data_IF_875606490358
#
_entry.id   IF_875606490358
#
_cell.length_a   1.000
_cell.length_b   1.000
_cell.length_c   1.000
_cell.angle_alpha   90.00
_cell.angle_beta   90.00
_cell.angle_gamma   90.00
#
_symmetry.space_group_name_H-M   'P 1'
#
loop_
_entity.id
_entity.type
_entity.pdbx_description
1 polymer ?
#
# COMPACT_ATOMS: atom_id res chain seq x y z
N UNK A 1 -28.09 42.85 27.26
CA UNK A 1 -26.95 43.35 26.20
C UNK A 1 -25.61 42.44 25.85
N UNK A 2 -25.23 41.48 26.96
CA UNK A 2 -23.69 41.24 27.05
C UNK A 2 -24.17 39.43 26.27
N UNK A 3 -25.22 39.31 26.51
CA UNK A 3 -25.77 37.77 26.45
C UNK A 3 -25.87 37.69 24.38
N UNK A 4 -26.30 38.53 24.13
CA UNK A 4 -26.58 38.77 22.64
C UNK A 4 -24.66 38.88 21.95
N UNK A 5 -23.90 39.31 22.10
CA UNK A 5 -22.49 39.59 21.54
C UNK A 5 -21.75 37.84 21.76
N UNK A 6 -21.93 37.56 22.67
CA UNK A 6 -21.22 36.00 23.09
C UNK A 6 -21.62 35.13 21.69
N UNK A 7 -23.22 35.10 21.45
CA UNK A 7 -23.78 34.21 20.92
C UNK A 7 -23.24 34.17 18.92
N UNK A 8 -23.00 35.54 18.61
CA UNK A 8 -22.22 35.91 17.47
C UNK A 8 -20.70 35.52 17.02
N UNK A 9 -20.05 35.30 18.30
CA UNK A 9 -18.71 35.10 17.88
C UNK A 9 -18.58 33.36 18.05
N UNK A 10 -20.05 32.69 18.58
CA UNK A 10 -19.73 31.12 18.09
C UNK A 10 -20.32 30.33 16.83
N UNK A 11 -21.06 31.22 15.83
CA UNK A 11 -21.26 31.14 14.63
C UNK A 11 -19.60 31.45 13.59
N UNK A 12 -18.86 32.21 13.71
CA UNK A 12 -17.93 32.69 12.90
C UNK A 12 -16.46 31.17 12.93
N UNK A 13 -16.29 30.61 14.25
CA UNK A 13 -15.18 30.15 14.66
C UNK A 13 -15.71 28.38 13.81
N UNK A 14 -17.01 27.58 13.98
CA UNK A 14 -17.35 26.62 13.20
C UNK A 14 -16.86 26.81 11.67
N UNK A 15 -16.51 27.36 10.78
CA UNK A 15 -16.22 28.33 9.50
C UNK A 15 -15.51 27.34 8.30
N UNK A 16 -14.14 26.99 9.26
CA UNK A 16 -13.04 26.71 9.02
C UNK A 16 -12.74 25.02 9.60
N UNK A 17 -13.59 24.16 9.34
CA UNK A 17 -13.33 22.95 9.07
C UNK A 17 -13.42 22.85 7.40
N UNK A 18 -12.41 23.34 6.83
CA UNK A 18 -12.29 22.78 5.45
C UNK A 18 -11.65 21.27 5.35
N UNK A 19 -13.23 20.34 5.10
CA UNK A 19 -12.76 19.05 4.67
C UNK A 19 -11.75 18.88 3.83
N UNK A 20 -10.39 19.30 4.38
CA UNK A 20 -9.08 19.24 3.10
C UNK A 20 -9.55 17.88 2.33
N UNK A 21 -10.60 17.66 1.49
CA UNK A 21 -10.54 16.07 0.72
C UNK A 21 -9.26 16.26 -0.09
N UNK A 22 -8.51 15.44 0.12
CA UNK A 22 -7.14 15.19 0.12
C UNK A 22 -7.67 14.23 -1.78
N UNK A 23 -8.09 15.14 -2.78
CA UNK A 23 -8.20 14.58 -4.02
C UNK A 23 -6.56 14.52 -4.61
N UNK A 24 -5.61 13.46 -5.07
CA UNK A 24 -4.83 12.63 -5.27
C UNK A 24 -5.29 13.16 -6.74
N UNK A 25 -4.78 14.15 -7.70
CA UNK A 25 -5.09 14.32 -8.97
C UNK A 25 -4.84 13.16 -9.73
N UNK A 26 -5.91 12.21 -9.55
CA UNK A 26 -5.78 10.93 -10.60
C UNK A 26 -6.91 10.96 -11.48
N UNK A 27 -6.52 9.53 -12.60
CA UNK A 27 -7.58 9.98 -13.72
C UNK A 27 -8.23 9.14 -12.99
N UNK A 28 -10.25 9.57 -13.24
CA UNK A 28 -11.15 8.80 -12.79
C UNK A 28 -11.89 8.18 -13.90
N UNK A 29 -12.25 6.66 -13.89
CA UNK A 29 -12.62 5.99 -15.14
C UNK A 29 -14.06 5.54 -14.39
N UNK A 30 -14.48 5.90 -15.85
CA UNK A 30 -16.31 5.38 -15.39
C UNK A 30 -16.42 4.07 -15.14
N UNK A 31 -17.03 3.10 -14.06
CA UNK A 31 -17.15 1.99 -14.12
C UNK A 31 -17.96 0.89 -14.92
N UNK A 32 -18.81 1.67 -15.71
CA UNK A 32 -19.97 1.01 -16.53
C UNK A 32 -19.57 1.28 -17.87
N UNK A 33 -17.89 1.82 -18.01
CA UNK A 33 -17.40 1.72 -19.32
C UNK A 33 -16.56 0.18 -19.81
N UNK A 34 -17.38 -0.24 -21.17
CA UNK A 34 -16.87 -1.57 -21.87
C UNK A 34 -14.67 -1.37 -21.78
N UNK A 35 -14.23 -0.04 -21.68
CA UNK A 35 -12.71 0.08 -21.23
C UNK A 35 -12.40 0.51 -19.87
N UNK A 36 -13.16 0.25 -19.17
CA UNK A 36 -12.88 0.41 -17.50
C UNK A 36 -11.22 -0.09 -17.17
N UNK A 37 -11.16 -1.35 -17.36
CA UNK A 37 -9.75 -1.67 -17.14
C UNK A 37 -8.66 -1.08 -17.94
N UNK A 38 -8.39 -0.95 -18.87
CA UNK A 38 -7.59 -0.19 -19.88
C UNK A 38 -7.56 1.25 -19.54
N UNK A 39 -8.66 1.99 -18.90
CA UNK A 39 -8.43 3.43 -18.58
C UNK A 39 -8.09 3.22 -17.27
N UNK A 40 -8.50 2.34 -16.14
CA UNK A 40 -7.84 1.78 -14.62
C UNK A 40 -5.90 1.42 -15.27
N UNK A 41 -5.80 0.52 -15.87
CA UNK A 41 -4.27 0.46 -16.46
C UNK A 41 -3.77 2.11 -16.36
N UNK A 42 -3.87 3.01 -17.08
CA UNK A 42 -3.57 3.91 -17.65
C UNK A 42 -3.31 5.00 -16.59
N UNK A 43 -4.80 5.03 -15.68
CA UNK A 43 -4.82 5.57 -14.42
C UNK A 43 -3.49 5.35 -13.36
N UNK A 44 -3.18 3.83 -13.33
CA UNK A 44 -2.46 3.14 -12.42
C UNK A 44 -0.82 3.85 -13.15
N UNK A 45 -0.66 3.50 -14.09
CA UNK A 45 0.50 3.63 -14.69
C UNK A 45 0.97 5.28 -14.59
N UNK A 46 -0.18 5.99 -14.79
CA UNK A 46 0.52 7.52 -14.44
C UNK A 46 0.28 7.97 -13.11
N UNK A 47 -0.41 7.48 -11.82
CA UNK A 47 -0.34 7.78 -10.84
C UNK A 47 0.85 7.09 -10.36
N UNK A 48 1.66 6.30 -11.13
CA UNK A 48 2.43 4.88 -10.29
C UNK A 48 4.37 6.08 -10.20
N UNK A 49 4.56 6.92 -10.68
CA UNK A 49 5.82 7.40 -10.31
C UNK A 49 5.89 8.07 -8.91
N UNK A 50 4.16 8.66 -8.48
CA UNK A 50 4.02 9.33 -7.08
C UNK A 50 4.17 8.04 -6.00
N UNK A 51 3.42 6.74 -6.54
CA UNK A 51 3.41 5.66 -5.35
C UNK A 51 5.13 5.42 -4.90
N UNK A 52 5.75 5.17 -5.93
CA UNK A 52 7.23 5.33 -5.31
C UNK A 52 7.83 5.91 -4.25
N UNK A 53 7.52 7.62 -4.97
CA UNK A 53 8.17 8.50 -3.93
C UNK A 53 6.96 8.45 -2.35
N UNK A 54 6.27 7.64 -2.31
CA UNK A 54 5.29 8.25 -1.02
C UNK A 54 4.70 8.99 -1.52
N UNK A 55 3.11 8.51 -0.38
CA UNK A 55 1.87 9.83 -0.50
C UNK A 55 1.47 10.60 0.90
N UNK A 56 2.88 11.37 1.68
CA UNK A 56 2.45 11.37 2.83
C UNK A 56 1.53 11.95 3.54
N UNK A 57 0.61 12.42 2.38
CA UNK A 57 -1.43 13.06 3.26
C UNK A 57 -1.97 11.49 3.67
N UNK A 58 -1.72 10.42 2.68
CA UNK A 58 -2.17 9.08 3.75
C UNK A 58 -1.74 8.40 4.26
N UNK A 59 -0.15 8.47 4.90
CA UNK A 59 0.82 8.16 4.91
C UNK A 59 1.22 6.27 4.51
N UNK A 60 1.07 6.90 2.72
CA UNK A 60 1.71 5.87 1.70
C UNK A 60 2.90 5.92 2.19
N UNK A 61 4.02 5.39 2.71
CA UNK A 61 5.14 4.69 2.69
C UNK A 61 6.20 5.19 0.67
N UNK A 62 7.35 5.93 1.14
CA UNK A 62 8.07 5.71 0.39
C UNK A 62 8.26 3.85 -0.71
N UNK A 63 8.44 3.74 -1.67
CA UNK A 63 8.49 2.49 -2.24
C UNK A 63 10.00 2.31 -3.06
N UNK A 64 11.08 3.77 -2.35
CA UNK A 64 12.25 3.47 -3.10
C UNK A 64 13.49 4.29 -1.97
N UNK A 65 13.98 3.90 -1.24
CA UNK A 65 14.13 2.74 -0.68
C UNK A 65 12.58 2.48 0.22
N UNK A 66 12.14 1.42 0.09
CA UNK A 66 10.60 0.71 1.60
C UNK A 66 11.65 0.80 2.24
N UNK A 67 11.47 1.05 3.72
CA UNK A 67 11.94 0.87 4.90
C UNK A 67 10.32 0.10 5.39
N UNK A 68 11.15 -1.34 6.26
CA UNK A 68 10.47 -1.69 6.85
C UNK A 68 11.27 -1.95 8.27
N UNK A 69 11.08 -1.48 9.57
CA UNK A 69 11.62 -1.63 10.77
C UNK A 69 11.42 -2.57 11.25
N UNK A 70 10.15 -3.58 11.57
CA UNK A 70 10.21 -5.05 12.11
C UNK A 70 9.21 -5.47 11.41
N UNK A 71 9.20 -6.91 11.02
CA UNK A 71 8.02 -7.79 10.49
C UNK A 71 7.95 -8.64 11.19
N UNK A 72 7.12 -9.77 11.85
CA UNK A 72 7.01 -11.27 12.26
C UNK A 72 6.09 -11.95 11.31
N UNK A 73 6.36 -12.94 10.60
CA UNK A 73 5.38 -13.73 9.94
C UNK A 73 5.58 -14.96 10.65
N UNK A 74 4.45 -15.97 9.60
CA UNK A 74 4.70 -17.34 10.70
C UNK A 74 3.84 -17.61 9.64
N UNK A 75 4.90 -18.82 8.62
CA UNK A 75 4.78 -19.39 7.44
C UNK A 75 4.07 -20.79 7.81
N UNK A 76 2.70 -21.45 7.66
CA UNK A 76 2.26 -22.75 8.14
C UNK A 76 1.62 -23.05 6.78
N UNK A 77 2.47 -24.15 6.39
CA UNK A 77 1.82 -24.70 5.11
C UNK A 77 2.30 -26.16 4.93
N UNK A 78 1.91 -27.45 5.05
CA UNK A 78 2.23 -28.52 4.93
C UNK A 78 2.83 -29.27 5.79
N UNK A 79 4.11 -29.36 5.88
CA UNK A 79 5.13 -29.81 6.39
C UNK A 79 6.05 -28.84 6.99
N UNK A 80 5.93 -27.84 6.28
CA UNK A 80 6.24 -26.25 6.77
C UNK A 80 5.76 -25.53 7.87
N UNK A 81 6.35 -25.00 8.93
CA UNK A 81 6.19 -24.14 9.86
C UNK A 81 6.81 -23.33 10.34
N UNK A 82 7.00 -22.03 10.18
CA UNK A 82 8.50 -21.43 10.15
C UNK A 82 7.44 -19.75 10.91
N UNK A 83 8.60 -19.51 11.64
CA UNK A 83 8.12 -17.96 12.35
C UNK A 83 9.64 -17.15 11.71
N UNK A 84 9.27 -16.36 10.75
CA UNK A 84 11.02 -15.35 10.02
C UNK A 84 10.26 -13.87 11.08
N UNK A 85 11.42 -13.47 11.58
CA UNK A 85 11.38 -11.80 11.75
C UNK A 85 12.52 -11.31 11.21
N UNK A 86 11.77 -10.41 10.62
CA UNK A 86 12.44 -9.38 9.50
C UNK A 86 12.89 -7.98 10.68
N UNK A 87 13.77 -7.49 10.54
CA UNK A 87 14.16 -6.43 11.08
C UNK A 87 14.97 -5.16 10.52
N UNK A 88 14.60 -4.17 10.67
CA UNK A 88 15.49 -2.86 9.71
C UNK A 88 15.80 -3.05 8.10
N UNK A 89 14.77 -3.77 7.48
CA UNK A 89 14.53 -4.10 6.00
C UNK A 89 14.96 -2.81 5.09
N UNK A 90 15.58 -2.98 4.53
CA UNK A 90 15.20 -1.90 2.95
C UNK A 90 15.46 -2.78 1.95
N UNK A 91 13.93 -2.32 0.92
CA UNK A 91 13.76 -2.82 -0.16
C UNK A 91 14.20 -1.78 -1.35
N UNK A 92 14.74 -1.97 -2.17
CA UNK A 92 15.43 -1.49 -3.46
C UNK A 92 15.21 -1.99 -4.52
N UNK A 93 14.65 -1.00 -6.02
CA UNK A 93 14.74 -1.34 -6.83
C UNK A 93 13.08 -1.24 -7.61
N UNK A 94 11.86 -1.05 -6.67
CA UNK A 94 10.85 -1.19 -6.89
C UNK A 94 10.50 -0.71 -8.08
N UNK A 95 11.25 0.92 -8.16
CA UNK A 95 11.18 2.12 -8.80
C UNK A 95 11.04 1.76 -10.57
N UNK A 96 12.20 0.93 -10.62
CA UNK A 96 12.40 -0.02 -12.07
C UNK A 96 11.15 -0.86 -12.48
N UNK A 97 9.51 -1.23 -11.52
CA UNK A 97 8.68 -1.89 -11.85
C UNK A 97 7.81 -1.50 -12.99
N UNK A 98 7.58 -2.55 -13.66
CA UNK A 98 6.38 -2.34 -14.86
C UNK A 98 5.36 -2.92 -14.77
N UNK A 99 3.85 -1.95 -14.43
CA UNK A 99 2.89 -2.55 -14.76
C UNK A 99 2.41 -3.04 -16.42
N UNK A 100 2.29 -4.92 -16.10
CA UNK A 100 1.82 -5.63 -17.42
C UNK A 100 0.42 -5.12 -17.47
N UNK A 101 -0.40 -5.54 -16.85
CA UNK A 101 -1.79 -5.30 -16.29
C UNK A 101 -2.64 -5.16 -15.51
N UNK A 102 -3.78 -4.76 -15.62
CA UNK A 102 -4.61 -4.13 -14.71
C UNK A 102 -5.92 -5.07 -15.10
N UNK A 103 -6.59 -5.40 -14.70
CA UNK A 103 -7.60 -6.55 -14.63
C UNK A 103 -9.02 -6.49 -13.45
N UNK A 104 -10.30 -6.05 -13.46
CA UNK A 104 -11.38 -5.86 -12.98
C UNK A 104 -11.99 -6.88 -12.71
N UNK A 105 -12.55 -7.50 -11.50
CA UNK A 105 -13.82 -8.34 -11.39
C UNK A 105 -14.78 -7.72 -10.53
N UNK A 106 -16.02 -7.41 -11.09
CA UNK A 106 -17.33 -7.26 -10.35
C UNK A 106 -17.92 -8.15 -10.24
N UNK A 107 -17.59 -8.92 -8.82
CA UNK A 107 -18.60 -10.55 -8.78
C UNK A 107 -20.15 -10.05 -7.93
N UNK A 108 -20.69 -11.28 -8.01
CA UNK A 108 -22.11 -11.21 -7.02
C UNK A 108 -21.36 -10.38 -5.53
N UNK A 109 -22.49 -9.74 -4.90
CA UNK A 109 -22.88 -9.43 -3.82
C UNK A 109 -21.68 -8.33 -3.60
N UNK A 110 -21.41 -7.69 -5.06
CA UNK A 110 -20.71 -5.90 -4.52
C UNK A 110 -19.20 -6.62 -4.36
N UNK A 111 -18.42 -7.32 -4.23
CA UNK A 111 -17.36 -7.29 -4.34
C UNK A 111 -16.89 -7.10 -5.82
N UNK A 112 -15.72 -6.44 -5.38
CA UNK A 112 -14.78 -5.64 -6.04
C UNK A 112 -13.06 -6.73 -5.82
N UNK A 113 -13.11 -7.25 -6.94
CA UNK A 113 -11.64 -7.84 -7.60
C UNK A 113 -10.73 -6.76 -7.88
N UNK A 114 -9.64 -6.32 -7.55
CA UNK A 114 -8.63 -5.87 -8.91
C UNK A 114 -7.51 -7.04 -8.99
N UNK A 115 -7.22 -7.17 -9.73
CA UNK A 115 -5.50 -7.84 -10.08
C UNK A 115 -4.69 -6.74 -10.83
N UNK A 116 -3.52 -6.77 -10.12
CA UNK A 116 -2.34 -5.89 -10.71
C UNK A 116 -1.28 -7.02 -11.22
N UNK A 117 -0.79 -6.91 -12.81
CA UNK A 117 -0.10 -7.76 -12.73
C UNK A 117 1.46 -6.64 -12.77
N UNK A 118 2.72 -6.93 -12.14
CA UNK A 118 3.81 -6.25 -12.08
C UNK A 118 4.73 -6.63 -12.15
N UNK A 119 5.74 -6.37 -13.39
CA UNK A 119 7.28 -6.86 -13.35
C UNK A 119 8.21 -6.35 -12.55
N UNK A 120 9.00 -6.67 -11.43
CA UNK A 120 10.09 -5.96 -10.82
C UNK A 120 11.44 -6.83 -11.77
N UNK A 121 12.23 -5.80 -12.59
CA UNK A 121 13.58 -6.65 -13.07
C UNK A 121 14.28 -6.97 -12.08
N UNK A 122 14.41 -5.77 -11.01
CA UNK A 122 15.88 -6.53 -9.88
C UNK A 122 14.85 -5.55 -8.84
N UNK A 123 15.61 -6.07 -7.61
CA UNK A 123 14.60 -6.06 -6.42
C UNK A 123 16.15 -5.94 -5.35
N UNK A 124 16.59 -5.45 -4.66
CA UNK A 124 17.42 -5.83 -3.48
C UNK A 124 16.80 -5.44 -2.13
N UNK A 125 17.11 -6.74 -1.00
CA UNK A 125 16.73 -6.61 -0.09
C UNK A 125 17.34 -6.38 1.15
N UNK A 126 17.57 -5.95 1.66
CA UNK A 126 18.57 -5.94 2.78
C UNK A 126 18.25 -5.64 4.41
N UNK A 127 18.42 -6.49 5.42
CA UNK A 127 18.36 -6.43 6.77
C UNK A 127 18.60 -8.01 6.95
N UNK A 128 18.14 -7.70 8.52
CA UNK A 128 18.26 -8.96 9.24
C UNK A 128 17.02 -9.81 9.29
N UNK A 129 17.56 -10.97 9.30
CA UNK A 129 16.63 -12.12 9.27
C UNK A 129 16.82 -13.04 9.99
N UNK A 130 15.93 -13.32 11.06
CA UNK A 130 15.71 -14.39 11.78
C UNK A 130 14.44 -15.98 11.70
N UNK A 131 15.27 -16.77 11.21
CA UNK A 131 14.00 -17.43 10.70
C UNK A 131 14.15 -19.02 11.81
N UNK A 132 13.15 -19.49 12.21
CA UNK A 132 12.77 -20.55 13.54
C UNK A 132 11.94 -21.37 12.19
N UNK A 133 12.05 -22.83 12.88
CA UNK A 133 11.32 -23.61 12.44
C UNK A 133 11.02 -24.93 11.98
N UNK A 134 10.44 -25.67 11.11
CA UNK A 134 10.48 -26.85 10.99
C UNK A 134 10.10 -27.62 9.39
N UNK A 135 10.94 -27.97 8.97
CA UNK A 135 10.47 -28.82 7.74
C UNK A 135 10.34 -30.30 8.11
N UNK A 136 8.97 -30.76 8.13
CA UNK A 136 8.46 -31.87 8.30
C UNK A 136 9.32 -32.37 9.67
N UNK A 137 10.19 -33.58 9.45
CA UNK A 137 10.75 -34.03 10.89
C UNK A 137 11.88 -32.98 11.25
N UNK A 138 12.84 -32.33 10.58
CA UNK A 138 14.18 -31.08 10.48
C UNK A 138 13.62 -29.60 11.25
N UNK A 139 14.35 -29.63 12.27
CA UNK A 139 14.56 -28.30 12.87
C UNK A 139 15.27 -27.41 12.34
N UNK A 140 14.60 -25.97 11.76
CA UNK A 140 15.76 -25.26 11.38
C UNK A 140 15.52 -23.97 11.83
N UNK A 141 16.68 -23.18 12.18
CA UNK A 141 17.35 -21.82 12.77
C UNK A 141 18.60 -21.18 12.43
N UNK A 142 17.91 -20.57 11.98
CA UNK A 142 19.01 -19.51 11.47
C UNK A 142 18.95 -17.69 11.53
N UNK A 143 20.08 -17.52 11.55
CA UNK A 143 20.07 -15.66 11.86
C UNK A 143 21.28 -15.58 10.99
N UNK A 144 20.25 -14.21 10.17
CA UNK A 144 21.51 -13.37 9.23
C UNK A 144 20.97 -11.99 9.04
N UNK A 145 22.16 -11.37 7.85
CA UNK A 145 21.92 -10.22 7.66
C UNK A 145 21.53 -10.36 5.72
#
# INVERSE_FOLDING_TARGET
MLFYVLSIFSFVTLGLYTNGQFTLPLITCKRDSDDYSACLKHAVEEAWPRFYKGIPEIDFPSLNPLLYKYGKGIFDSGEIHAEVILINVTVTGLTESRLSDVKTNFLDNDIFRLEIDVHVPKMYINGFVTAIGTLGPFRLKSKGI
#
